data_IF_816130598483
#
_entry.id   IF_816130598483
#
_cell.length_a   1.000
_cell.length_b   1.000
_cell.length_c   1.000
_cell.angle_alpha   90.00
_cell.angle_beta   90.00
_cell.angle_gamma   90.00
#
_symmetry.space_group_name_H-M   'P 1'
#
loop_
_entity.id
_entity.type
_entity.pdbx_description
1 polymer ?
#
# COMPACT_ATOMS: atom_id res chain seq x y z
N UNK A 1 11.35 -8.38 -3.72
CA UNK A 1 10.70 -9.31 -4.88
C UNK A 1 9.29 -8.01 -5.23
N UNK A 2 9.75 -7.17 -6.56
CA UNK A 2 9.21 -5.99 -6.89
C UNK A 2 7.95 -7.15 -7.91
N UNK A 3 6.56 -7.31 -7.97
CA UNK A 3 5.55 -6.88 -8.66
C UNK A 3 5.66 -6.14 -9.90
N UNK A 4 6.01 -6.40 -11.13
CA UNK A 4 6.20 -4.95 -11.89
C UNK A 4 4.76 -4.88 -12.49
N UNK A 5 3.36 -6.00 -11.96
CA UNK A 5 2.53 -5.97 -12.98
C UNK A 5 1.44 -5.41 -12.61
N UNK A 6 1.26 -4.77 -11.20
CA UNK A 6 0.51 -3.89 -10.31
C UNK A 6 0.85 -2.85 -9.45
N UNK A 7 -0.01 -1.62 -9.58
CA UNK A 7 0.66 -0.99 -8.27
C UNK A 7 -0.31 0.08 -7.24
N UNK A 8 -0.83 -0.29 -6.41
CA UNK A 8 0.15 -0.41 -5.92
C UNK A 8 0.33 -1.80 -4.79
N UNK A 9 1.51 -2.38 -5.23
CA UNK A 9 2.10 -3.70 -4.73
C UNK A 9 3.35 -4.56 -4.28
N UNK A 10 3.25 -4.90 -3.64
CA UNK A 10 5.42 -4.71 -3.26
C UNK A 10 5.03 -4.58 -1.30
N UNK A 11 6.20 -4.72 -1.06
CA UNK A 11 6.88 -4.51 0.23
C UNK A 11 6.81 -2.92 0.65
N UNK A 12 6.48 -2.63 1.70
CA UNK A 12 6.33 -1.37 2.25
C UNK A 12 6.80 -1.37 3.74
N UNK A 13 7.38 -0.46 3.74
CA UNK A 13 7.69 -0.46 5.59
C UNK A 13 6.80 0.31 6.31
N UNK A 14 6.38 0.06 7.63
CA UNK A 14 5.71 0.68 8.85
C UNK A 14 6.17 1.06 9.73
N UNK A 15 5.42 1.57 10.79
CA UNK A 15 5.60 2.22 12.11
C UNK A 15 6.72 1.08 12.64
N UNK A 16 6.31 -0.18 12.39
CA UNK A 16 6.96 -1.70 13.43
C UNK A 16 6.89 -2.77 12.24
N UNK A 17 7.83 -3.21 11.45
CA UNK A 17 7.50 -4.32 10.73
C UNK A 17 7.83 -3.94 8.93
N UNK A 18 7.86 -4.98 8.36
CA UNK A 18 7.75 -4.89 6.74
C UNK A 18 6.06 -5.50 6.80
N UNK A 19 5.39 -4.68 5.39
CA UNK A 19 3.89 -5.08 5.34
C UNK A 19 3.51 -5.34 3.87
N UNK A 20 3.58 -6.80 3.44
CA UNK A 20 3.05 -6.85 1.48
C UNK A 20 1.42 -6.09 1.62
N UNK A 21 1.50 -5.29 0.58
CA UNK A 21 0.14 -4.87 0.12
C UNK A 21 0.11 -5.19 -1.52
N UNK A 22 -1.28 -5.62 -1.98
CA UNK A 22 -1.69 -5.75 -3.08
C UNK A 22 -3.09 -5.45 -3.64
N UNK A 23 -2.48 -4.39 -3.77
CA UNK A 23 -3.79 -2.91 -4.29
C UNK A 23 -3.68 -3.23 -5.69
N UNK A 24 -4.33 -4.49 -6.32
CA UNK A 24 -4.13 -4.49 -7.98
C UNK A 24 -5.01 -4.17 -8.51
N UNK A 25 -6.87 -3.74 -7.90
CA UNK A 25 -7.88 -3.28 -8.29
C UNK A 25 -8.31 -1.95 -8.04
N UNK A 26 -8.46 -1.09 -8.78
CA UNK A 26 -8.97 0.22 -8.35
C UNK A 26 -9.85 0.69 -7.05
N UNK A 27 -10.94 -0.32 -6.84
CA UNK A 27 -11.62 -0.39 -5.53
C UNK A 27 -10.45 -0.51 -4.00
N UNK A 28 -9.57 -1.91 -4.38
CA UNK A 28 -8.28 -1.68 -3.67
C UNK A 28 -7.53 -0.48 -3.29
N UNK A 29 -7.27 0.16 -3.90
CA UNK A 29 -6.54 1.36 -4.52
C UNK A 29 -7.14 2.55 -4.13
N UNK A 30 -8.42 2.55 -3.98
CA UNK A 30 -9.30 3.63 -3.26
C UNK A 30 -9.14 3.57 -1.53
N UNK A 31 -9.71 2.53 -1.28
CA UNK A 31 -9.80 1.88 0.02
C UNK A 31 -8.32 2.19 0.57
N UNK A 32 -7.64 1.51 0.50
CA UNK A 32 -6.04 2.15 1.02
C UNK A 32 -5.99 3.50 0.70
N UNK A 33 -5.84 4.50 0.10
CA UNK A 33 -5.90 5.78 -0.37
C UNK A 33 -6.26 6.48 0.98
N UNK A 34 -7.79 5.80 1.54
CA UNK A 34 -8.90 6.60 2.61
C UNK A 34 -8.23 5.91 4.01
N UNK A 35 -7.60 4.48 3.85
CA UNK A 35 -7.32 3.90 5.23
C UNK A 35 -6.44 4.57 6.02
N UNK A 36 -5.39 4.66 5.22
CA UNK A 36 -4.30 5.40 4.81
C UNK A 36 -4.10 6.61 5.00
N UNK A 37 -5.61 7.49 5.17
CA UNK A 37 -5.89 9.28 5.52
C UNK A 37 -5.19 9.58 4.07
N UNK A 38 -4.69 9.59 3.04
CA UNK A 38 -4.61 9.99 2.08
C UNK A 38 -5.72 9.95 1.12
N UNK A 39 -6.87 10.11 1.08
CA UNK A 39 -7.95 10.30 0.21
C UNK A 39 -7.70 10.59 -1.51
N UNK A 40 -7.35 11.94 -1.30
CA UNK A 40 -6.84 12.86 -2.80
C UNK A 40 -5.63 11.92 -3.32
N UNK A 41 -5.10 11.04 -2.69
CA UNK A 41 -4.53 9.90 -4.19
C UNK A 41 -5.25 9.15 -4.99
N UNK A 42 -6.23 8.80 -4.28
CA UNK A 42 -7.59 8.23 -5.35
C UNK A 42 -7.38 9.28 -7.01
N UNK A 43 -7.94 10.49 -6.79
CA UNK A 43 -8.08 11.42 -7.71
C UNK A 43 -7.14 12.19 -8.40
N UNK A 44 -5.89 11.82 -7.93
CA UNK A 44 -4.02 12.72 -8.57
C UNK A 44 -4.35 12.41 -9.41
N UNK A 45 -4.06 13.05 -10.63
CA UNK A 45 -3.71 12.48 -12.04
C UNK A 45 -2.10 12.02 -12.16
N UNK A 46 -1.72 11.62 -11.18
CA UNK A 46 -0.54 10.82 -10.91
C UNK A 46 -0.62 9.36 -10.83
N UNK A 47 -1.81 9.22 -9.82
CA UNK A 47 -2.05 7.77 -9.08
C UNK A 47 -3.33 7.18 -9.50
N UNK A 48 -4.29 8.44 -10.37
CA UNK A 48 -5.78 7.72 -10.03
C UNK A 48 -5.73 6.95 -11.50
N UNK A 49 -5.13 7.24 -12.97
CA UNK A 49 -5.48 6.11 -13.89
C UNK A 49 -3.97 4.61 -13.51
N UNK A 50 -4.54 3.71 -13.31
CA UNK A 50 -3.59 2.68 -13.64
C UNK A 50 -1.98 2.47 -14.59
N UNK A 51 -1.95 3.23 -15.30
CA UNK A 51 -0.50 3.79 -15.79
C UNK A 51 -0.03 4.59 -15.68
N UNK A 52 -0.72 5.54 -15.13
CA UNK A 52 -0.06 6.65 -14.48
C UNK A 52 0.43 5.93 -13.10
N UNK A 53 -0.07 5.77 -12.18
CA UNK A 53 -0.22 4.90 -10.92
C UNK A 53 1.28 4.17 -10.60
N UNK A 54 1.31 3.37 -12.00
CA UNK A 54 2.72 1.98 -12.29
C UNK A 54 3.71 3.11 -12.72
N UNK A 55 3.87 4.16 -13.40
CA UNK A 55 4.59 5.33 -13.53
C UNK A 55 5.40 5.87 -12.23
N UNK A 56 4.53 6.22 -11.73
CA UNK A 56 4.64 6.97 -10.17
C UNK A 56 4.77 6.07 -9.27
N UNK A 57 4.93 5.04 -9.56
CA UNK A 57 5.09 4.09 -8.42
C UNK A 57 6.39 4.21 -7.19
N UNK A 58 6.97 5.15 -7.76
CA UNK A 58 8.36 5.21 -6.58
C UNK A 58 7.69 6.07 -5.37
N UNK A 59 6.77 7.50 -6.26
CA UNK A 59 6.84 7.99 -5.47
C UNK A 59 5.47 8.24 -4.80
N UNK A 60 4.29 7.11 -5.18
CA UNK A 60 3.12 6.55 -4.10
C UNK A 60 4.05 6.00 -3.70
N UNK A 61 5.04 5.17 -3.69
CA UNK A 61 4.83 4.07 -2.62
C UNK A 61 5.66 4.74 -1.03
N UNK A 62 6.54 6.39 -1.38
CA UNK A 62 6.93 6.94 -0.37
C UNK A 62 5.91 7.82 0.28
N UNK A 63 4.82 8.04 -0.23
CA UNK A 63 2.84 8.66 0.10
C UNK A 63 3.05 7.59 1.46
N UNK A 64 2.80 6.06 0.71
CA UNK A 64 2.00 5.53 1.15
C UNK A 64 2.86 4.89 2.64
N UNK A 65 4.25 4.70 2.53
CA UNK A 65 4.92 3.99 3.18
C UNK A 65 5.40 5.70 4.38
N UNK A 66 5.26 6.79 4.46
CA UNK A 66 5.01 7.60 5.15
C UNK A 66 3.46 7.54 6.12
N UNK A 67 2.22 7.65 5.53
CA UNK A 67 1.25 7.19 6.27
C UNK A 67 1.13 5.95 6.85
N UNK A 68 1.96 5.01 6.44
CA UNK A 68 1.93 3.64 7.26
C UNK A 68 3.11 3.73 8.48
N UNK A 69 3.68 4.80 8.27
CA UNK A 69 4.74 4.72 9.69
C UNK A 69 4.03 5.47 10.92
N UNK A 70 2.52 5.32 10.44
CA UNK A 70 1.99 5.76 12.23
C UNK A 70 1.76 4.09 13.01
N UNK A 71 1.56 3.16 12.12
CA UNK A 71 1.07 1.98 13.23
C UNK A 71 1.83 0.71 12.44
N UNK A 72 1.91 -0.08 13.01
CA UNK A 72 2.64 -1.44 13.20
C UNK A 72 2.20 -2.15 12.31
N UNK A 73 2.89 -3.45 11.44
CA UNK A 73 2.50 -4.16 9.89
C UNK A 73 1.28 -5.15 10.61
N UNK A 74 0.79 -5.40 11.52
CA UNK A 74 0.02 -6.29 12.18
C UNK A 74 -1.23 -5.41 12.33
N UNK A 75 -1.29 -4.41 12.70
CA UNK A 75 -2.72 -3.47 12.72
C UNK A 75 -3.10 -3.12 11.54
N UNK A 76 -2.14 -2.68 10.43
CA UNK A 76 -1.79 -2.62 9.33
C UNK A 76 -2.96 -3.82 8.12
N UNK A 77 -2.42 -5.12 8.70
CA UNK A 77 -2.39 -5.95 8.37
C UNK A 77 -3.62 -6.34 8.42
N UNK A 78 -4.28 -6.46 9.53
CA UNK A 78 -5.81 -6.49 10.04
C UNK A 78 -6.95 -5.39 9.38
N UNK A 79 -6.50 -3.98 9.44
CA UNK A 79 -7.00 -2.95 8.92
C UNK A 79 -7.38 -3.23 7.64
N UNK A 80 -6.50 -3.31 6.62
CA UNK A 80 -6.53 -3.62 5.52
C UNK A 80 -7.14 -4.98 4.81
N UNK A 81 -7.09 -5.94 5.10
CA UNK A 81 -8.05 -7.34 5.52
C UNK A 81 -9.43 -7.21 5.55
N UNK A 82 -9.59 -6.38 6.44
CA UNK A 82 -11.17 -6.30 6.69
C UNK A 82 -11.85 -5.14 5.98
N UNK A 83 -10.81 -4.35 5.32
CA UNK A 83 -11.37 -3.55 3.33
C UNK A 83 -11.22 -3.97 2.58
N UNK A 84 -11.21 -5.61 2.77
CA UNK A 84 -10.46 -6.32 1.47
C UNK A 84 -9.90 -5.42 0.34
N UNK A 85 -8.33 -5.16 0.98
CA UNK A 85 -7.06 -4.77 0.85
C UNK A 85 -6.35 -6.16 1.26
N UNK A 86 -6.10 -7.05 0.09
CA UNK A 86 -4.90 -7.76 0.60
C UNK A 86 -3.48 -7.50 0.88
N UNK A 87 -3.70 -7.80 2.06
CA UNK A 87 -2.19 -7.42 3.16
C UNK A 87 -1.72 -8.38 3.67
N UNK A 88 -0.46 -8.55 4.04
CA UNK A 88 0.31 -9.57 4.89
C UNK A 88 1.53 -9.15 5.33
N UNK A 89 1.93 -9.39 6.57
CA UNK A 89 3.36 -8.74 7.29
C UNK A 89 4.18 -9.85 7.12
N UNK A 90 5.63 -9.29 6.60
CA UNK A 90 6.80 -10.09 6.04
C UNK A 90 7.38 -10.25 7.42
N UNK A 91 7.29 -11.91 8.11
CA UNK A 91 8.25 -12.24 8.80
C UNK A 91 9.42 -12.45 8.40
N UNK A 92 10.12 -11.78 9.10
CA UNK A 92 11.94 -11.96 8.60
C UNK A 92 11.79 -13.42 9.92
N UNK A 93 12.43 -14.33 9.47
CA UNK A 93 12.82 -15.42 10.42
C UNK A 93 14.31 -14.88 10.59
N UNK A 94 14.01 -15.01 12.30
CA UNK A 94 15.10 -14.53 13.19
C UNK A 94 16.15 -15.80 12.63
N UNK A 95 17.20 -15.48 12.10
CA UNK A 95 18.33 -16.70 12.17
C UNK A 95 18.90 -16.96 12.95
#
# INVERSE_FOLDING_TARGET
NENMTAAPSGTFRTGDGLLNIAANKQEQFVALCRLVGLPELASDPRFAERETRKRNRIALKALIEDALANSSAAAWEETLNRAGVPAGRVLTIPQ
#
